data_IF_652690165578
#
_entry.id   IF_652690165578
#
_cell.length_a   1.000
_cell.length_b   1.000
_cell.length_c   1.000
_cell.angle_alpha   90.00
_cell.angle_beta   90.00
_cell.angle_gamma   90.00
#
_symmetry.space_group_name_H-M   'P 1'
#
loop_
_entity.id
_entity.type
_entity.pdbx_description
1 polymer ?
#
# COMPACT_ATOMS: atom_id res chain seq x y z
N UNK A 1 15.99 5.51 -29.81
CA UNK A 1 15.69 6.16 -30.23
C UNK A 1 14.57 5.48 -31.49
N UNK A 2 13.46 5.67 -31.67
CA UNK A 2 12.65 5.72 -32.73
C UNK A 2 11.56 6.04 -32.22
N UNK A 3 11.06 7.09 -32.77
CA UNK A 3 9.41 7.85 -32.39
C UNK A 3 8.26 6.55 -32.98
N UNK A 4 7.51 6.51 -32.54
CA UNK A 4 5.79 6.40 -32.69
C UNK A 4 5.11 8.00 -33.09
N UNK A 5 4.21 8.03 -34.12
CA UNK A 5 3.50 8.96 -34.37
C UNK A 5 2.10 8.09 -34.33
N UNK A 6 1.47 8.53 -33.37
CA UNK A 6 -0.15 7.75 -33.95
C UNK A 6 -0.90 8.82 -34.78
N UNK A 7 -2.01 8.33 -36.01
CA UNK A 7 -2.25 9.16 -36.31
C UNK A 7 -4.06 8.68 -36.29
N UNK A 8 -4.60 9.45 -35.76
CA UNK A 8 -6.39 9.20 -35.86
C UNK A 8 -7.03 9.42 -37.14
N UNK A 9 -7.61 8.38 -37.73
CA UNK A 9 -8.92 9.24 -39.07
C UNK A 9 -10.17 8.33 -38.69
N UNK A 10 -10.92 8.82 -38.42
CA UNK A 10 -12.19 8.31 -38.57
C UNK A 10 -12.94 7.81 -39.83
N UNK A 11 -12.61 6.70 -40.39
CA UNK A 11 -13.52 5.86 -41.03
C UNK A 11 -14.80 4.87 -40.52
N UNK A 12 -15.64 4.99 -40.33
CA UNK A 12 -16.73 4.01 -40.07
C UNK A 12 -17.34 2.88 -41.39
N UNK A 13 -16.26 1.73 -41.42
CA UNK A 13 -15.76 0.93 -42.72
C UNK A 13 -17.43 -0.03 -42.41
N UNK A 14 -18.61 0.04 -42.20
CA UNK A 14 -19.08 -1.07 -42.26
C UNK A 14 -18.92 -2.73 -42.29
N UNK A 15 -17.77 -2.99 -43.32
CA UNK A 15 -17.54 -4.10 -43.47
C UNK A 15 -16.29 -4.75 -42.27
N UNK A 16 -15.68 -3.92 -41.55
CA UNK A 16 -14.96 -4.20 -40.62
C UNK A 16 -16.01 -4.93 -39.25
N UNK A 17 -17.15 -3.96 -38.96
CA UNK A 17 -18.02 -4.76 -37.88
C UNK A 17 -18.37 -5.49 -38.15
N UNK A 18 -18.81 -6.02 -39.76
CA UNK A 18 -19.43 -7.62 -39.82
C UNK A 18 -17.85 -8.61 -39.62
N UNK A 19 -16.69 -8.07 -39.93
CA UNK A 19 -15.37 -8.88 -39.70
C UNK A 19 -15.20 -9.10 -38.33
N UNK A 20 -15.75 -8.10 -37.29
CA UNK A 20 -15.43 -8.23 -35.76
C UNK A 20 -16.59 -9.33 -35.43
N UNK A 21 -17.61 -9.28 -35.60
CA UNK A 21 -18.99 -9.81 -35.65
C UNK A 21 -18.35 -11.33 -35.79
N UNK A 22 -18.29 -11.91 -36.61
CA UNK A 22 -17.90 -12.95 -37.25
C UNK A 22 -16.84 -13.76 -36.34
N UNK A 23 -15.89 -12.46 -35.78
CA UNK A 23 -14.81 -13.03 -35.56
C UNK A 23 -15.12 -13.57 -33.85
N UNK A 24 -16.08 -12.94 -33.39
CA UNK A 24 -16.39 -12.73 -31.84
C UNK A 24 -17.43 -13.70 -32.04
N UNK A 25 -18.07 -14.50 -32.84
CA UNK A 25 -19.34 -15.61 -33.26
C UNK A 25 -20.96 -14.98 -32.45
N UNK A 26 -21.15 -13.71 -32.64
CA UNK A 26 -22.21 -12.71 -32.21
C UNK A 26 -23.33 -13.38 -33.53
N UNK A 27 -23.28 -14.09 -34.82
CA UNK A 27 -24.15 -13.86 -35.98
C UNK A 27 -25.00 -15.16 -35.72
N UNK A 28 -26.48 -15.38 -35.57
CA UNK A 28 -27.36 -16.22 -35.35
C UNK A 28 -27.01 -17.63 -36.20
N UNK A 29 -26.23 -17.74 -36.55
CA UNK A 29 -26.01 -19.25 -37.23
C UNK A 29 -24.58 -20.00 -37.22
N UNK A 30 -24.01 -19.45 -36.46
CA UNK A 30 -22.28 -19.74 -36.44
C UNK A 30 -22.43 -20.54 -34.92
N UNK A 31 -21.33 -22.11 -35.01
CA UNK A 31 -21.64 -22.56 -34.15
C UNK A 31 -20.21 -21.66 -33.16
N UNK A 32 -20.59 -21.33 -31.74
CA UNK A 32 -19.64 -20.86 -31.01
C UNK A 32 -18.05 -21.35 -30.93
N UNK A 33 -17.30 -20.20 -31.39
CA UNK A 33 -15.82 -20.50 -31.08
C UNK A 33 -15.12 -20.37 -30.15
N UNK A 34 -15.00 -21.37 -29.00
CA UNK A 34 -14.10 -20.71 -27.69
C UNK A 34 -12.86 -20.98 -28.45
N UNK A 35 -12.22 -19.42 -28.29
CA UNK A 35 -10.99 -19.55 -28.58
C UNK A 35 -10.32 -19.63 -27.34
N UNK A 36 -9.25 -20.89 -27.28
CA UNK A 36 -8.45 -21.61 -26.58
C UNK A 36 -7.71 -20.34 -26.63
N UNK A 37 -7.37 -19.38 -25.42
CA UNK A 37 -6.37 -18.66 -25.25
C UNK A 37 -5.32 -19.42 -24.26
N UNK A 38 -4.66 -20.29 -24.15
CA UNK A 38 -3.39 -20.74 -23.37
C UNK A 38 -2.51 -20.04 -22.35
N UNK A 39 -2.68 -18.59 -22.31
CA UNK A 39 -1.81 -17.70 -21.97
C UNK A 39 -2.85 -17.28 -20.74
N UNK A 40 -3.97 -17.03 -21.09
CA UNK A 40 -5.00 -16.47 -20.26
C UNK A 40 -5.50 -17.78 -19.61
N UNK A 41 -5.82 -19.32 -20.32
CA UNK A 41 -6.03 -20.52 -19.36
C UNK A 41 -4.81 -20.68 -18.45
N UNK A 42 -3.73 -20.95 -18.53
CA UNK A 42 -2.60 -20.92 -17.84
C UNK A 42 -2.66 -20.08 -16.62
N UNK A 43 -2.65 -18.47 -17.19
CA UNK A 43 -3.10 -17.55 -15.73
C UNK A 43 -4.42 -18.07 -14.91
N UNK A 44 -5.45 -18.43 -15.45
CA UNK A 44 -6.74 -18.28 -14.69
C UNK A 44 -6.39 -20.26 -14.36
N UNK A 45 -6.18 -20.99 -14.57
CA UNK A 45 -5.25 -22.39 -14.08
C UNK A 45 -4.54 -21.89 -12.56
N UNK A 46 -3.10 -21.36 -13.10
CA UNK A 46 -2.39 -20.60 -12.17
C UNK A 46 -3.04 -19.99 -11.08
N UNK A 47 -4.20 -19.02 -11.51
CA UNK A 47 -5.10 -18.67 -9.98
C UNK A 47 -5.81 -19.60 -9.74
N UNK A 48 -6.09 -20.43 -10.35
CA UNK A 48 -7.03 -21.60 -9.36
C UNK A 48 -6.29 -22.80 -8.84
N UNK A 49 -4.98 -22.92 -9.21
CA UNK A 49 -4.06 -23.27 -8.73
C UNK A 49 -3.42 -23.47 -7.85
N UNK A 50 -3.60 -21.86 -7.26
CA UNK A 50 -2.93 -21.40 -5.92
C UNK A 50 -3.03 -22.53 -4.87
N UNK A 51 -1.99 -23.21 -4.46
CA UNK A 51 -1.78 -24.13 -3.85
C UNK A 51 -2.08 -23.41 -2.02
N UNK A 52 -3.32 -23.53 -1.68
CA UNK A 52 -3.30 -23.00 -0.08
C UNK A 52 -2.46 -21.62 0.34
N UNK A 53 -2.78 -20.56 -0.18
CA UNK A 53 -1.81 -19.24 1.22
C UNK A 53 -2.75 -19.38 2.10
N UNK A 54 -3.22 -20.17 2.57
CA UNK A 54 -4.08 -20.98 4.22
C UNK A 54 -2.52 -21.48 4.78
N UNK A 55 -1.88 -21.60 3.88
CA UNK A 55 -0.63 -22.58 4.75
C UNK A 55 -0.09 -21.44 5.21
N UNK A 56 0.01 -19.82 5.30
CA UNK A 56 1.61 -19.28 5.68
C UNK A 56 0.67 -18.28 6.95
N UNK A 57 1.37 -18.29 7.72
CA UNK A 57 1.43 -17.96 8.66
C UNK A 57 2.04 -16.50 8.73
N UNK A 58 1.65 -15.69 9.19
CA UNK A 58 2.43 -14.22 8.88
C UNK A 58 2.72 -13.59 9.99
N UNK A 59 4.24 -13.18 10.42
CA UNK A 59 4.82 -12.53 11.27
C UNK A 59 4.44 -11.24 12.34
N UNK A 60 3.36 -10.71 11.46
CA UNK A 60 3.01 -9.33 11.96
C UNK A 60 1.46 -9.42 11.45
N UNK A 61 0.26 -9.05 12.18
CA UNK A 61 -0.95 -8.93 11.96
C UNK A 61 -1.19 -7.59 12.36
N UNK A 62 -1.45 -6.81 11.46
CA UNK A 62 -1.91 -5.23 11.40
C UNK A 62 -3.65 -5.17 11.61
N UNK A 63 -4.62 -4.96 12.25
CA UNK A 63 -6.09 -4.79 12.09
C UNK A 63 -6.24 -3.49 12.52
N UNK A 64 -6.82 -2.84 11.23
CA UNK A 64 -7.60 -1.09 11.56
C UNK A 64 -9.17 -1.92 11.54
N UNK A 65 -9.87 -0.97 12.81
CA UNK A 65 -11.31 -0.94 12.43
C UNK A 65 -11.76 0.70 12.80
N UNK A 66 -12.56 0.24 12.47
CA UNK A 66 -13.29 1.44 11.95
C UNK A 66 -14.96 1.73 12.46
N UNK A 67 -15.53 2.85 13.21
CA UNK A 67 -16.60 2.77 13.91
C UNK A 67 -16.97 1.48 15.32
N UNK A 68 -16.20 0.85 15.53
CA UNK A 68 -16.17 0.25 16.53
C UNK A 68 -16.95 0.91 17.64
N UNK A 69 -18.02 2.06 18.17
CA UNK A 69 -18.17 2.11 18.99
C UNK A 69 -19.62 3.45 17.69
N UNK A 70 -20.48 3.57 18.28
CA UNK A 70 -21.54 4.18 17.56
C UNK A 70 -21.50 6.17 18.05
N UNK A 71 -21.36 6.73 16.46
CA UNK A 71 -20.96 8.09 16.88
C UNK A 71 -21.88 8.67 17.60
N UNK A 72 -21.86 9.09 19.00
CA UNK A 72 -22.29 9.60 19.79
C UNK A 72 -21.68 10.60 20.18
N UNK A 73 -22.16 11.54 20.73
CA UNK A 73 -21.30 12.63 21.53
C UNK A 73 -20.51 12.56 22.63
N UNK A 74 -20.68 11.69 23.40
CA UNK A 74 -20.33 11.34 24.55
C UNK A 74 -18.64 10.66 24.24
N UNK A 75 -18.82 9.62 22.95
CA UNK A 75 -18.21 8.81 22.71
C UNK A 75 -17.01 9.64 21.93
N UNK A 76 -17.22 10.73 21.02
CA UNK A 76 -16.59 11.98 20.70
C UNK A 76 -15.83 12.39 22.10
N UNK A 77 -16.10 13.30 22.81
CA UNK A 77 -15.55 13.16 23.81
C UNK A 77 -14.76 12.22 24.82
N UNK A 78 -14.85 11.02 24.89
CA UNK A 78 -14.49 9.96 25.79
C UNK A 78 -14.94 9.04 25.08
N UNK A 79 -13.77 8.14 24.04
CA UNK A 79 -13.53 6.97 24.04
C UNK A 79 -14.03 5.68 24.99
N UNK A 80 -15.09 5.08 24.96
CA UNK A 80 -14.97 3.90 25.61
C UNK A 80 -14.17 2.99 25.48
N UNK A 81 -13.02 1.84 26.20
CA UNK A 81 -12.03 1.56 25.41
C UNK A 81 -12.68 0.03 25.76
N UNK A 82 -13.84 -0.41 26.81
CA UNK A 82 -14.39 -1.65 26.50
C UNK A 82 -14.67 -2.58 25.30
N UNK A 83 -15.06 -1.35 24.16
CA UNK A 83 -15.71 -1.73 23.02
C UNK A 83 -14.33 -2.53 22.34
N UNK A 84 -13.15 -1.68 22.48
CA UNK A 84 -12.10 -2.13 22.07
C UNK A 84 -11.01 -3.22 22.68
N UNK A 85 -11.20 -3.64 23.85
CA UNK A 85 -10.74 -4.70 24.50
C UNK A 85 -11.59 -5.99 24.51
N UNK A 86 -13.18 -5.67 24.30
CA UNK A 86 -13.90 -6.96 23.75
C UNK A 86 -13.17 -7.12 21.98
N UNK A 87 -12.99 -6.59 21.35
CA UNK A 87 -12.34 -6.99 20.16
C UNK A 87 -10.88 -7.40 20.12
N UNK A 88 -10.31 -6.47 21.10
CA UNK A 88 -8.84 -7.54 21.61
C UNK A 88 -9.09 -8.94 21.95
N UNK A 89 -10.05 -9.28 23.12
CA UNK A 89 -10.41 -10.68 22.93
C UNK A 89 -10.23 -11.33 22.26
N UNK A 90 -11.54 -11.04 21.02
CA UNK A 90 -12.22 -11.95 20.10
C UNK A 90 -11.26 -12.08 19.27
N UNK A 91 -10.17 -11.33 19.06
CA UNK A 91 -9.48 -11.41 17.72
C UNK A 91 -8.03 -12.58 18.34
N UNK A 92 -7.81 -12.29 19.40
CA UNK A 92 -6.74 -12.65 20.06
C UNK A 92 -7.60 -14.38 20.34
N UNK A 93 -8.18 -14.77 20.83
CA UNK A 93 -9.60 -15.85 20.81
C UNK A 93 -9.52 -16.96 19.53
N UNK A 94 -9.99 -15.93 18.48
CA UNK A 94 -10.30 -16.69 16.88
C UNK A 94 -8.87 -16.67 16.34
N UNK A 95 -6.98 -15.82 16.31
CA UNK A 95 -5.93 -16.36 16.14
C UNK A 95 -5.64 -17.84 17.08
N UNK A 96 -5.93 -17.80 18.36
CA UNK A 96 -5.09 -18.79 18.42
C UNK A 96 -6.19 -20.26 18.60
N UNK A 97 -7.46 -20.10 18.07
CA UNK A 97 -8.44 -21.10 17.76
C UNK A 97 -8.32 -21.83 16.09
N UNK A 98 -7.79 -21.17 15.23
CA UNK A 98 -7.16 -21.26 13.89
C UNK A 98 -6.64 -22.45 13.52
N UNK A 99 -7.11 -23.41 12.97
CA UNK A 99 -6.76 -24.71 11.78
C UNK A 99 -5.27 -24.97 11.86
N UNK A 100 -4.03 -25.84 12.07
CA UNK A 100 -2.95 -25.62 11.84
C UNK A 100 -2.14 -24.97 12.32
N UNK A 101 -2.12 -24.54 13.55
CA UNK A 101 -1.19 -22.99 14.31
C UNK A 101 0.24 -23.29 14.16
N UNK A 102 0.37 -22.68 13.35
CA UNK A 102 2.22 -22.63 13.14
C UNK A 102 3.33 -21.57 13.81
N UNK A 103 2.22 -21.11 15.42
CA UNK A 103 3.07 -20.57 15.97
C UNK A 103 1.96 -19.23 16.75
N UNK A 104 2.34 -18.94 18.17
CA UNK A 104 1.57 -17.95 19.06
C UNK A 104 1.42 -16.75 18.60
N UNK A 105 0.80 -15.96 19.23
CA UNK A 105 0.86 -14.36 18.54
C UNK A 105 0.29 -14.13 19.96
N UNK A 106 0.64 -12.90 20.29
CA UNK A 106 0.22 -11.79 21.32
C UNK A 106 0.24 -10.41 20.74
N UNK A 107 -0.92 -10.25 21.66
CA UNK A 107 -1.02 -8.53 21.38
C UNK A 107 -0.02 -7.84 21.71
N UNK A 108 1.24 -7.00 20.52
CA UNK A 108 2.07 -6.58 20.73
C UNK A 108 1.61 -4.94 21.26
N UNK A 109 0.69 -4.00 20.87
CA UNK A 109 -0.25 -2.78 21.10
C UNK A 109 -1.62 -2.89 20.55
N UNK A 110 -2.13 -1.87 20.94
CA UNK A 110 -3.62 -1.39 20.51
C UNK A 110 -3.41 -0.23 20.48
N UNK A 111 -4.23 0.52 20.15
CA UNK A 111 -4.53 2.09 20.28
C UNK A 111 -6.29 2.58 19.56
N UNK A 112 -6.28 3.38 20.14
CA UNK A 112 -8.02 4.00 20.07
C UNK A 112 -8.39 5.50 19.65
N UNK A 113 -9.29 5.92 18.88
CA UNK A 113 -9.45 7.11 18.77
C UNK A 113 -10.57 7.38 18.42
N UNK A 114 -12.09 7.74 19.49
CA UNK A 114 -13.26 7.40 18.83
C UNK A 114 -13.83 6.00 18.19
N UNK A 115 -13.91 5.89 17.43
CA UNK A 115 -14.52 4.53 16.82
C UNK A 115 -13.32 3.44 15.97
N UNK A 116 -12.25 4.43 15.65
CA UNK A 116 -11.04 3.95 15.15
C UNK A 116 -10.30 3.41 15.84
N UNK A 117 -9.70 2.14 15.76
CA UNK A 117 -8.83 1.38 16.16
C UNK A 117 -7.78 0.51 15.52
N UNK A 118 -6.39 0.60 16.05
CA UNK A 118 -5.24 -0.07 15.54
C UNK A 118 -4.96 -1.32 16.57
N UNK A 119 -4.88 -2.55 16.04
CA UNK A 119 -4.17 -3.58 16.98
C UNK A 119 -3.01 -4.36 16.17
N UNK A 120 -1.66 -4.38 16.54
CA UNK A 120 -0.96 -4.82 15.89
C UNK A 120 -0.61 -6.24 16.86
N UNK A 121 -0.65 -7.64 16.19
CA UNK A 121 -0.21 -8.60 16.62
C UNK A 121 1.19 -9.33 16.46
N UNK A 122 1.90 -10.24 17.25
CA UNK A 122 3.35 -10.48 16.34
C UNK A 122 3.21 -12.34 16.94
N UNK A 123 3.92 -12.81 16.00
CA UNK A 123 4.35 -14.16 16.37
C UNK A 123 5.12 -13.83 17.84
N UNK A 124 4.81 -14.73 18.95
CA UNK A 124 5.62 -14.88 20.43
C UNK A 124 6.94 -14.64 20.07
N UNK A 125 7.63 -15.54 19.27
CA UNK A 125 8.75 -15.52 19.44
C UNK A 125 9.86 -14.41 18.81
N UNK A 126 8.90 -13.40 18.46
CA UNK A 126 9.77 -12.17 17.65
C UNK A 126 9.62 -11.15 18.89
N UNK A 127 9.03 -11.40 19.81
CA UNK A 127 8.79 -10.48 20.88
C UNK A 127 10.28 -10.04 21.16
N UNK A 128 11.49 -10.75 21.29
CA UNK A 128 12.86 -10.20 21.89
C UNK A 128 13.38 -9.22 20.52
N UNK A 129 12.77 -9.59 19.45
CA UNK A 129 13.64 -8.66 18.62
C UNK A 129 12.62 -7.13 17.66
N UNK A 130 11.64 -7.34 18.05
CA UNK A 130 10.65 -6.51 17.86
C UNK A 130 11.02 -4.78 19.13
N UNK A 131 11.21 -3.93 19.05
CA UNK A 131 11.87 -2.97 19.63
C UNK A 131 11.29 -1.30 19.14
N UNK A 132 10.96 -0.38 20.14
CA UNK A 132 10.26 0.87 19.56
C UNK A 132 9.05 1.23 19.22
N UNK A 133 8.40 0.12 20.11
CA UNK A 133 6.93 0.27 19.55
C UNK A 133 6.30 1.37 20.05
N UNK A 134 5.96 2.38 19.82
CA UNK A 134 4.96 3.22 19.52
C UNK A 134 3.98 3.44 18.93
N UNK A 135 2.67 4.19 19.67
CA UNK A 135 1.07 4.51 19.33
C UNK A 135 1.22 6.14 19.14
N UNK A 136 0.70 6.62 18.03
CA UNK A 136 0.07 7.98 18.21
C UNK A 136 -1.23 7.78 17.29
N UNK A 137 -2.14 8.83 17.60
CA UNK A 137 -3.49 9.37 17.52
C UNK A 137 -3.42 10.69 16.93
N UNK A 138 -4.35 11.40 15.74
CA UNK A 138 -4.35 12.54 15.59
C UNK A 138 -5.92 12.88 15.02
N UNK A 139 -6.74 13.81 15.45
CA UNK A 139 -7.68 14.21 15.06
C UNK A 139 -7.99 15.13 13.88
N UNK A 140 -9.01 14.60 12.79
CA UNK A 140 -9.65 15.39 11.55
C UNK A 140 -10.85 16.01 11.74
N UNK A 141 -11.24 17.32 11.62
CA UNK A 141 -11.98 18.26 11.88
C UNK A 141 -11.85 19.52 11.57
N UNK A 142 -12.29 20.49 11.92
CA UNK A 142 -12.98 22.19 12.04
C UNK A 142 -11.37 22.26 13.06
N UNK A 143 -10.60 22.49 11.89
CA UNK A 143 -8.93 22.80 12.70
C UNK A 143 -8.54 21.51 13.72
N UNK A 144 -8.29 20.60 12.98
CA UNK A 144 -8.22 19.05 14.10
C UNK A 144 -8.41 19.34 16.12
N UNK A 145 -9.41 20.54 16.05
CA UNK A 145 -9.97 20.26 17.51
C UNK A 145 -11.43 19.45 18.04
N UNK A 146 -11.91 19.65 16.43
CA UNK A 146 -13.32 19.01 17.13
C UNK A 146 -14.03 17.66 16.63
N UNK A 147 -13.17 16.95 15.60
CA UNK A 147 -13.31 15.36 15.08
C UNK A 147 -13.81 14.31 15.63
N UNK A 148 -14.52 13.76 14.91
CA UNK A 148 -15.05 12.44 15.43
C UNK A 148 -14.37 11.60 14.30
N UNK A 149 -13.46 11.85 13.34
CA UNK A 149 -12.93 11.18 12.62
C UNK A 149 -11.32 11.82 12.78
N UNK A 150 -10.50 11.14 12.23
CA UNK A 150 -9.03 10.95 12.41
C UNK A 150 -8.05 9.90 12.21
N UNK A 151 -6.68 9.29 12.49
CA UNK A 151 -5.94 8.14 12.48
C UNK A 151 -5.29 7.95 13.96
N UNK A 152 -5.10 6.70 13.89
CA UNK A 152 -4.29 5.86 14.77
C UNK A 152 -3.02 5.48 14.03
N UNK A 153 -2.00 5.54 14.79
CA UNK A 153 -1.15 5.23 14.41
C UNK A 153 -0.23 4.01 15.07
N UNK A 154 1.00 3.03 14.68
CA UNK A 154 1.47 2.22 15.71
C UNK A 154 3.13 2.03 14.63
N UNK A 155 3.99 2.45 15.52
CA UNK A 155 5.26 2.11 14.76
C UNK A 155 6.29 1.07 15.35
N UNK A 156 6.62 0.65 15.09
CA UNK A 156 7.85 -0.60 15.20
C UNK A 156 8.97 -0.75 14.65
N UNK A 157 10.19 -1.28 15.27
CA UNK A 157 11.22 -1.73 14.50
C UNK A 157 11.19 -3.58 14.62
N UNK A 158 11.23 -3.91 13.30
CA UNK A 158 11.60 -5.66 13.42
C UNK A 158 12.75 -5.46 12.97
N UNK A 159 13.92 -5.99 14.01
CA UNK A 159 14.70 -5.58 13.62
C UNK A 159 15.95 -4.76 13.47
N UNK A 160 15.91 -4.44 12.55
CA UNK A 160 16.93 -3.19 11.54
C UNK A 160 16.11 -2.69 10.51
N UNK A 161 14.76 -2.71 10.27
CA UNK A 161 13.97 -2.11 9.38
C UNK A 161 12.73 -1.74 10.37
N UNK A 162 12.49 -0.40 9.70
CA UNK A 162 11.44 -0.21 10.49
C UNK A 162 9.79 -0.25 9.72
N UNK A 163 8.71 0.22 10.76
CA UNK A 163 7.63 -0.12 10.23
C UNK A 163 7.17 1.08 10.54
N UNK A 164 5.73 1.64 10.03
CA UNK A 164 4.81 2.20 10.38
C UNK A 164 3.32 1.80 10.10
N UNK A 165 2.66 1.66 10.77
CA UNK A 165 0.81 0.98 10.59
C UNK A 165 0.01 2.01 10.99
N UNK A 166 -0.85 2.46 10.15
CA UNK A 166 -1.93 3.20 10.13
C UNK A 166 -3.32 2.92 9.87
N UNK A 167 -4.40 3.25 10.27
CA UNK A 167 -5.76 3.26 10.36
C UNK A 167 -6.29 4.38 10.28
N UNK A 168 -7.36 4.93 9.56
CA UNK A 168 -7.84 5.99 9.56
C UNK A 168 -9.48 6.21 9.05
N UNK A 169 -10.47 7.09 9.43
CA UNK A 169 -11.56 7.59 9.05
C UNK A 169 -11.57 8.32 8.82
N UNK A 170 -11.56 8.65 6.78
CA UNK A 170 -11.77 10.40 6.51
C UNK A 170 -13.00 10.69 6.26
N UNK A 171 -13.37 12.25 5.95
CA UNK A 171 -14.70 12.62 5.77
C UNK A 171 -15.13 11.64 4.55
N UNK A 172 -16.52 11.42 5.25
CA UNK A 172 -17.70 10.75 4.56
C UNK A 172 -18.77 11.96 3.37
N UNK A 173 -19.35 11.16 2.70
CA UNK A 173 -20.13 12.20 1.51
C UNK A 173 -19.65 12.17 0.55
N UNK A 174 -20.06 11.89 -0.85
CA UNK A 174 -20.17 11.58 -2.10
C UNK A 174 -18.87 12.76 -2.85
N UNK A 175 -19.00 13.86 -2.59
CA UNK A 175 -18.86 14.76 -2.74
C UNK A 175 -17.28 16.11 -2.16
N UNK A 176 -17.11 15.69 -1.16
CA UNK A 176 -16.43 15.74 -0.13
C UNK A 176 -14.79 15.17 -0.48
N UNK A 177 -14.34 15.47 -1.77
CA UNK A 177 -13.19 14.69 -1.78
C UNK A 177 -11.52 16.09 -1.29
N UNK A 178 -12.30 17.01 -1.43
CA UNK A 178 -11.22 18.07 -1.07
C UNK A 178 -11.27 17.90 0.20
N UNK A 179 -12.18 17.36 0.97
CA UNK A 179 -12.15 17.59 2.90
C UNK A 179 -11.18 16.14 2.88
N UNK A 180 -11.09 15.07 2.62
CA UNK A 180 -10.71 13.87 2.28
C UNK A 180 -9.34 14.00 2.09
N UNK A 181 -8.81 14.98 1.11
CA UNK A 181 -7.82 15.16 0.56
C UNK A 181 -7.15 16.10 2.00
N UNK A 182 -7.69 16.85 2.62
CA UNK A 182 -7.66 17.87 3.60
C UNK A 182 -7.03 16.90 4.67
N UNK A 183 -7.94 16.44 5.04
CA UNK A 183 -7.94 14.81 6.72
C UNK A 183 -6.50 14.17 6.33
N UNK A 184 -5.77 13.88 4.79
CA UNK A 184 -5.24 13.27 4.97
C UNK A 184 -3.67 14.07 5.06
N UNK A 185 -3.61 15.43 4.75
CA UNK A 185 -2.76 16.29 5.06
C UNK A 185 -2.38 16.41 6.32
N UNK A 186 -4.22 16.59 7.17
CA UNK A 186 -3.67 16.68 8.52
C UNK A 186 -3.10 15.52 9.30
N UNK A 187 -3.25 15.09 8.78
CA UNK A 187 -2.97 13.66 9.31
C UNK A 187 -1.41 13.29 9.49
N UNK A 188 -0.96 13.31 8.20
CA UNK A 188 0.65 13.33 7.54
C UNK A 188 1.34 14.14 8.72
N UNK A 189 0.73 15.54 8.17
CA UNK A 189 1.59 16.89 9.34
C UNK A 189 1.47 16.51 10.67
N UNK A 190 0.36 16.53 11.02
CA UNK A 190 0.18 16.54 12.76
C UNK A 190 0.45 15.00 13.43
N UNK A 191 0.85 14.03 12.77
CA UNK A 191 0.74 12.77 13.82
C UNK A 191 2.07 12.86 13.93
N UNK A 192 2.81 12.85 15.29
CA UNK A 192 3.96 12.59 15.40
C UNK A 192 4.35 11.69 16.93
N UNK A 193 5.02 10.75 16.75
CA UNK A 193 5.68 10.09 17.74
C UNK A 193 6.74 10.52 18.28
N UNK A 194 7.45 9.71 19.08
CA UNK A 194 8.08 10.21 20.07
C UNK A 194 9.85 11.11 19.21
N UNK A 195 9.77 11.59 20.29
CA UNK A 195 11.83 12.46 19.62
C UNK A 195 11.23 13.20 18.14
N UNK A 196 10.32 13.45 17.74
CA UNK A 196 9.78 13.87 16.69
C UNK A 196 9.31 13.41 15.41
N UNK A 197 9.96 11.76 15.37
CA UNK A 197 9.21 11.12 14.18
C UNK A 197 8.26 11.32 13.69
N UNK A 198 7.66 11.65 12.02
CA UNK A 198 6.77 11.58 11.25
C UNK A 198 6.35 10.13 10.75
N UNK A 199 5.03 9.89 10.06
CA UNK A 199 4.96 9.57 9.29
C UNK A 199 5.91 8.79 8.18
N UNK A 200 6.78 9.62 7.53
CA UNK A 200 7.38 9.47 6.64
C UNK A 200 8.90 9.22 6.81
N UNK A 201 9.04 9.27 8.59
CA UNK A 201 10.23 9.16 8.93
C UNK A 201 10.65 7.69 9.10
N UNK A 202 9.73 6.81 8.03
CA UNK A 202 9.63 4.89 8.50
C UNK A 202 9.96 4.74 6.71
N UNK A 203 10.56 3.46 6.89
CA UNK A 203 11.23 2.85 5.21
C UNK A 203 9.84 1.91 5.16
N UNK A 204 8.67 1.58 5.48
CA UNK A 204 7.54 1.11 5.37
C UNK A 204 6.68 1.38 5.72
N UNK A 205 5.50 1.92 5.10
CA UNK A 205 4.14 2.64 5.63
C UNK A 205 3.07 1.94 5.55
N UNK A 206 2.10 1.53 5.91
CA UNK A 206 1.05 0.85 5.37
C UNK A 206 -0.46 1.40 6.28
N UNK A 207 -1.15 1.94 5.05
CA UNK A 207 -2.39 2.66 5.57
C UNK A 207 -3.35 1.33 5.65
N UNK A 208 -4.49 1.36 6.26
CA UNK A 208 -5.56 0.26 6.47
C UNK A 208 -6.96 1.60 6.55
N UNK A 209 -7.76 1.63 5.79
CA UNK A 209 -8.27 3.33 6.38
C UNK A 209 -9.63 2.91 5.15
N UNK A 210 -10.97 2.96 6.16
CA UNK A 210 -12.02 3.78 5.32
C UNK A 210 -11.71 5.11 5.20
N UNK A 211 -11.03 5.72 3.88
CA UNK A 211 -10.95 6.29 3.21
C UNK A 211 -12.32 7.35 2.57
N UNK A 212 -13.16 6.69 2.89
CA UNK A 212 -14.19 7.34 2.23
C UNK A 212 -14.62 7.88 0.94
N UNK A 213 -13.67 7.63 -0.32
CA UNK A 213 -13.48 8.33 -1.86
C UNK A 213 -14.63 7.00 -2.20
N UNK A 214 -15.10 7.72 -2.85
CA UNK A 214 -16.62 7.43 -3.87
C UNK A 214 -16.30 6.98 -5.35
N UNK A 215 -17.00 6.38 -6.26
CA UNK A 215 -16.81 6.67 -7.35
C UNK A 215 -17.90 7.63 -8.23
N UNK A 216 -17.34 8.20 -8.55
CA UNK A 216 -18.27 9.17 -9.34
C UNK A 216 -18.35 8.91 -11.11
N UNK A 217 -19.75 8.34 -10.87
CA UNK A 217 -20.36 7.65 -11.51
C UNK A 217 -21.84 7.90 -11.28
N UNK A 218 -23.46 7.57 -12.04
CA UNK A 218 -24.16 7.47 -11.60
C UNK A 218 -24.78 6.02 -11.06
N UNK A 219 -25.36 6.04 -9.66
CA UNK A 219 -25.69 4.82 -9.16
C UNK A 219 -26.13 3.69 -10.06
N UNK A 220 -27.37 3.57 -10.70
CA UNK A 220 -27.39 2.65 -11.71
C UNK A 220 -26.74 2.39 -12.46
N UNK A 221 -25.56 3.07 -13.06
CA UNK A 221 -24.30 2.35 -13.89
C UNK A 221 -23.20 1.77 -13.17
N UNK A 222 -23.00 2.39 -11.73
CA UNK A 222 -21.88 1.44 -10.68
C UNK A 222 -22.63 0.17 -10.57
N UNK A 223 -24.06 0.44 -10.32
CA UNK A 223 -24.72 -1.51 -9.54
C UNK A 223 -24.32 -1.93 -11.08
N UNK A 224 -24.87 -1.63 -12.23
CA UNK A 224 -24.59 -2.57 -13.01
C UNK A 224 -22.83 -3.19 -13.90
N UNK A 225 -22.54 -2.08 -13.42
CA UNK A 225 -20.72 -2.47 -13.72
C UNK A 225 -20.30 -3.32 -12.76
N UNK A 226 -20.77 -3.04 -11.25
CA UNK A 226 -20.38 -4.14 -9.76
C UNK A 226 -20.87 -5.11 -10.62
N UNK A 227 -21.94 -5.41 -10.93
CA UNK A 227 -22.76 -6.57 -10.97
C UNK A 227 -22.21 -7.43 -12.32
N UNK A 228 -21.73 -6.91 -12.92
CA UNK A 228 -21.31 -7.48 -14.49
C UNK A 228 -19.28 -7.23 -13.92
N UNK A 229 -19.33 -7.02 -12.72
CA UNK A 229 -17.63 -7.47 -12.54
C UNK A 229 -16.62 -6.42 -14.10
N UNK A 230 -17.26 -5.23 -14.27
CA UNK A 230 -16.06 -4.36 -14.80
C UNK A 230 -15.42 -3.38 -13.86
N UNK A 231 -14.63 -4.18 -13.37
CA UNK A 231 -13.83 -3.19 -12.29
C UNK A 231 -12.98 -2.18 -13.09
N UNK A 232 -12.67 -2.23 -14.29
CA UNK A 232 -12.00 -0.95 -15.00
C UNK A 232 -12.85 0.15 -14.91
N UNK A 233 -13.49 0.16 -15.46
CA UNK A 233 -14.49 0.64 -15.56
C UNK A 233 -15.09 1.90 -14.41
N UNK A 234 -15.04 0.82 -13.41
CA UNK A 234 -15.57 1.38 -12.05
C UNK A 234 -14.23 2.38 -10.90
N UNK A 235 -12.85 1.66 -11.61
CA UNK A 235 -11.80 2.68 -11.35
C UNK A 235 -10.87 3.54 -12.07
N UNK A 236 -11.74 3.70 -12.87
CA UNK A 236 -11.78 4.94 -14.14
C UNK A 236 -12.63 6.10 -13.13
N UNK A 237 -13.42 5.89 -12.83
CA UNK A 237 -13.76 6.81 -11.99
C UNK A 237 -14.23 6.63 -9.91
N UNK A 238 -12.76 6.35 -10.44
CA UNK A 238 -12.61 5.96 -8.40
C UNK A 238 -11.78 7.34 -7.83
N UNK A 239 -12.34 8.16 -6.88
CA UNK A 239 -11.73 9.26 -6.42
C UNK A 239 -10.21 9.57 -5.89
N UNK A 240 -10.22 8.39 -5.44
CA UNK A 240 -9.12 7.86 -4.65
C UNK A 240 -7.54 8.01 -5.27
N UNK A 241 -7.93 6.85 -6.63
CA UNK A 241 -7.54 6.82 -7.77
C UNK A 241 -6.74 8.25 -8.68
N UNK A 242 -7.88 8.89 -8.99
CA UNK A 242 -7.65 9.85 -9.43
C UNK A 242 -6.76 10.88 -8.30
N UNK A 243 -6.87 11.35 -6.84
CA UNK A 243 -6.47 11.62 -6.12
C UNK A 243 -4.93 11.59 -5.98
N UNK A 244 -4.61 10.20 -6.21
CA UNK A 244 -3.25 9.41 -6.26
C UNK A 244 -2.64 9.71 -7.40
N UNK A 245 -3.32 9.71 -8.85
CA UNK A 245 -2.42 10.04 -9.84
C UNK A 245 -2.32 11.80 -10.44
N UNK A 246 -3.26 12.64 -9.42
CA UNK A 246 -2.88 13.93 -9.92
C UNK A 246 -1.98 14.52 -8.51
N UNK A 247 -1.29 13.51 -7.62
CA UNK A 247 -0.81 13.85 -6.48
C UNK A 247 -1.76 14.57 -5.52
N UNK A 248 -2.59 14.59 -5.89
CA UNK A 248 -3.45 15.57 -4.53
C UNK A 248 -3.45 15.10 -3.67
N UNK A 249 -3.26 14.23 -2.97
CA UNK A 249 -3.17 12.77 -1.47
C UNK A 249 -2.46 11.71 -2.05
N UNK A 250 -2.10 11.28 -0.65
CA UNK A 250 -1.34 9.79 -0.74
C UNK A 250 -0.17 9.65 -1.97
N UNK A 251 0.16 11.01 -2.22
CA UNK A 251 1.51 10.83 -2.86
C UNK A 251 2.34 10.11 -2.50
N UNK A 252 2.96 9.21 -3.61
CA UNK A 252 4.77 8.54 -3.13
C UNK A 252 4.18 7.08 -2.37
N UNK A 253 2.44 6.89 -2.23
CA UNK A 253 2.04 5.41 -1.97
C UNK A 253 1.50 4.87 -3.07
N UNK A 254 1.52 3.61 -3.05
CA UNK A 254 0.76 2.43 -3.79
C UNK A 254 -0.13 1.91 -3.40
N UNK A 255 -1.20 1.54 -4.74
CA UNK A 255 -2.13 -0.01 -3.83
C UNK A 255 -1.97 -0.87 -5.03
N UNK A 256 -2.54 -1.68 -4.62
CA UNK A 256 -2.67 -3.20 -5.66
C UNK A 256 -3.67 -2.97 -6.34
N UNK A 257 -4.09 -4.10 -7.23
CA UNK A 257 -5.11 -4.03 -8.40
C UNK A 257 -6.72 -4.30 -7.33
N UNK A 258 -7.86 -3.16 -7.92
CA UNK A 258 -9.08 -3.69 -7.10
C UNK A 258 -9.46 -5.04 -7.80
N UNK A 259 -9.16 -5.94 -8.17
CA UNK A 259 -10.11 -7.20 -8.41
C UNK A 259 -11.32 -7.98 -7.77
N UNK A 260 -11.78 -6.98 -6.82
CA UNK A 260 -13.38 -7.47 -5.90
C UNK A 260 -14.25 -5.90 -5.95
N UNK A 261 -15.51 -6.60 -5.86
CA UNK A 261 -16.96 -5.66 -6.10
C UNK A 261 -16.24 -4.71 -5.01
N UNK A 262 -17.15 -3.02 -5.09
CA UNK A 262 -16.54 -2.37 -3.80
C UNK A 262 -17.46 -2.60 -2.58
N UNK A 263 -17.02 -2.31 -1.72
CA UNK A 263 -16.75 -2.98 -0.34
C UNK A 263 -18.08 -2.06 0.85
N UNK A 264 -18.07 -0.63 0.09
CA UNK A 264 -19.35 -0.54 0.16
C UNK A 264 -20.91 0.26 -0.40
N UNK A 265 -22.14 -0.03 -0.78
CA UNK A 265 -22.87 0.01 0.78
C UNK A 265 -23.54 -1.65 0.88
N UNK A 266 -23.68 -2.05 1.73
CA UNK A 266 -24.59 -3.48 2.15
C UNK A 266 -25.77 -3.00 2.45
N UNK A 267 -26.85 -3.76 2.21
CA UNK A 267 -27.73 -4.09 3.50
C UNK A 267 -27.39 -5.25 4.32
N UNK A 268 -27.32 -4.99 5.52
CA UNK A 268 -26.85 -5.98 7.12
C UNK A 268 -27.59 -7.51 6.38
N UNK A 269 -26.02 -8.15 6.44
CA UNK A 269 -26.54 -9.83 6.26
C UNK A 269 -26.37 -10.45 4.83
N UNK A 270 -26.57 -9.58 4.18
CA UNK A 270 -26.55 -10.47 3.15
C UNK A 270 -25.91 -9.09 1.72
N UNK A 271 -25.77 -10.01 0.36
CA UNK A 271 -24.72 -9.15 -0.85
C UNK A 271 -25.61 -8.47 -1.57
N UNK A 272 -26.88 -7.54 -1.16
CA UNK A 272 -27.51 -6.66 -1.87
C UNK A 272 -26.63 -5.16 -1.58
N UNK A 273 -26.81 -4.34 -2.45
CA UNK A 273 -26.48 -3.00 -2.10
C UNK A 273 -27.55 -2.44 -1.57
N UNK A 274 -27.41 -1.03 -0.65
CA UNK A 274 -28.01 0.08 -0.06
C UNK A 274 -29.27 -0.24 -0.95
N UNK A 275 -30.42 -0.62 -0.10
CA UNK A 275 -31.80 -0.47 -0.84
C UNK A 275 -32.60 0.44 -0.03
N UNK A 276 -31.94 0.97 1.16
CA UNK A 276 -32.95 2.08 1.75
C UNK A 276 -33.34 3.08 1.02
N UNK A 277 -34.05 4.07 1.55
CA UNK A 277 -34.84 5.52 0.73
C UNK A 277 -33.12 6.19 0.07
N UNK A 278 -32.09 6.27 1.23
CA UNK A 278 -30.90 6.88 0.45
C UNK A 278 -30.12 6.28 -0.68
N UNK A 279 -29.98 4.92 -0.49
CA UNK A 279 -29.54 4.62 -2.41
C UNK A 279 -28.31 4.62 -2.49
N UNK A 280 -27.42 4.36 -1.46
CA UNK A 280 -26.32 5.27 -1.33
C UNK A 280 -25.30 4.33 -2.53
N UNK A 281 -24.49 5.25 -3.39
CA UNK A 281 -24.04 4.41 -4.30
C UNK A 281 -22.68 4.01 -4.04
N UNK A 282 -22.81 2.13 -4.65
CA UNK A 282 -21.39 1.15 -4.17
C UNK A 282 -20.22 2.12 -4.33
N UNK A 283 -19.19 1.56 -3.75
CA UNK A 283 -17.51 2.60 -3.51
C UNK A 283 -16.67 1.50 -2.64
N UNK A 284 -15.43 1.83 -3.73
CA UNK A 284 -14.12 0.76 -2.26
C UNK A 284 -13.77 2.27 -1.77
N UNK A 285 -14.34 2.19 -0.64
CA UNK A 285 -14.17 2.88 0.52
C UNK A 285 -12.77 2.59 1.49
N UNK A 286 -12.84 1.14 2.07
CA UNK A 286 -11.74 0.60 2.76
C UNK A 286 -10.83 0.15 1.79
N UNK A 287 -9.47 1.10 1.96
CA UNK A 287 -8.17 1.00 1.14
C UNK A 287 -7.38 0.12 1.80
N UNK A 288 -6.40 -0.23 1.57
CA UNK A 288 -4.83 -1.22 1.54
C UNK A 288 -4.07 0.12 0.83
N UNK A 289 -3.48 1.01 1.27
CA UNK A 289 -2.15 1.75 0.60
C UNK A 289 -0.85 1.34 1.24
N UNK A 290 0.39 1.30 0.76
CA UNK A 290 1.60 1.32 1.06
C UNK A 290 3.20 2.36 0.82
N UNK A 291 3.65 1.86 1.33
CA UNK A 291 5.03 2.83 1.04
C UNK A 291 6.03 1.98 1.45
N UNK A 292 7.21 1.95 0.58
CA UNK A 292 8.62 1.41 1.25
C UNK A 292 8.86 0.57 -0.13
N UNK A 293 10.34 0.39 -0.17
CA UNK A 293 11.14 -0.39 -1.35
C UNK A 293 10.65 -2.13 -0.73
N UNK A 294 10.85 -2.28 0.30
CA UNK A 294 10.73 -4.15 0.69
C UNK A 294 9.54 -4.17 0.73
N UNK A 295 8.23 -4.17 0.32
CA UNK A 295 7.30 -4.68 0.29
C UNK A 295 6.67 -5.08 -0.47
N UNK A 296 6.46 -6.41 -0.92
CA UNK A 296 6.05 -7.32 -2.06
C UNK A 296 4.96 -7.64 -1.55
N UNK A 297 3.59 -6.89 -2.68
CA UNK A 297 1.93 -7.10 -2.00
C UNK A 297 1.92 -8.86 -3.29
N UNK A 298 1.46 -9.78 -2.29
CA UNK A 298 1.70 -10.63 -2.66
C UNK A 298 -0.57 -11.10 -2.72
N UNK A 299 -1.41 -10.74 -1.48
CA UNK A 299 -2.53 -10.42 -1.59
C UNK A 299 -3.09 -9.45 -1.85
N UNK A 300 -4.12 -8.91 -2.64
CA UNK A 300 -5.22 -8.00 -2.28
C UNK A 300 -6.51 -8.13 -2.12
N UNK A 301 -7.31 -8.38 -1.00
CA UNK A 301 -8.82 -9.05 -1.65
C UNK A 301 -9.68 -8.13 -0.80
N UNK A 302 -11.03 -9.00 -0.58
CA UNK A 302 -11.85 -8.42 0.43
C UNK A 302 -12.58 -9.89 1.41
N UNK A 303 -13.17 -10.12 2.29
CA UNK A 303 -13.54 -11.27 2.91
C UNK A 303 -14.88 -11.06 2.31
N UNK A 304 -15.88 -12.13 2.79
CA UNK A 304 -17.44 -12.21 2.78
C UNK A 304 -18.17 -11.97 4.19
N UNK A 305 -17.21 -11.45 5.01
CA UNK A 305 -18.10 -10.93 6.16
C UNK A 305 -19.54 -9.76 6.33
N UNK A 306 -20.33 -10.45 6.50
CA UNK A 306 -21.66 -9.52 6.15
C UNK A 306 -22.69 -8.66 7.62
N UNK A 307 -21.58 -8.94 8.48
CA UNK A 307 -21.61 -7.85 9.93
C UNK A 307 -22.02 -6.68 10.42
N UNK A 308 -21.09 -6.15 8.84
CA UNK A 308 -21.60 -4.44 8.86
C UNK A 308 -22.14 -4.17 7.43
N UNK A 309 -22.33 -3.08 6.82
CA UNK A 309 -22.67 -2.67 5.57
C UNK A 309 -21.38 -2.25 5.11
N UNK A 310 -20.19 -2.50 5.28
CA UNK A 310 -18.89 -3.05 4.54
C UNK A 310 -18.87 -4.30 4.56
N UNK A 311 -17.81 -4.20 3.62
CA UNK A 311 -16.80 -5.46 3.83
C UNK A 311 -15.43 -5.73 4.54
N UNK A 312 -14.98 -5.97 4.94
CA UNK A 312 -14.06 -6.18 5.47
C UNK A 312 -12.67 -6.30 4.09
N UNK A 313 -11.80 -5.53 4.17
CA UNK A 313 -10.57 -5.74 2.76
C UNK A 313 -9.44 -6.36 4.13
N UNK A 314 -8.53 -7.20 3.45
CA UNK A 314 -7.25 -7.62 3.73
C UNK A 314 -6.22 -7.48 2.65
N UNK A 315 -4.53 -7.38 3.01
CA UNK A 315 -3.61 -7.32 2.20
C UNK A 315 -2.32 -8.11 3.28
N UNK A 316 -2.05 -9.35 1.90
CA UNK A 316 -0.72 -10.07 2.63
C UNK A 316 0.55 -9.13 1.70
N UNK A 317 1.33 -8.87 2.78
CA UNK A 317 3.03 -8.68 2.36
C UNK A 317 3.85 -9.41 2.35
N UNK A 318 4.69 -9.61 1.67
CA UNK A 318 6.51 -10.23 1.69
C UNK A 318 7.31 -8.56 2.10
N UNK A 319 7.68 -8.94 3.78
CA UNK A 319 8.74 -7.63 3.72
C UNK A 319 10.08 -8.20 4.05
N UNK A 320 10.84 -7.62 3.02
CA UNK A 320 12.91 -7.59 3.43
C UNK A 320 12.46 -7.18 4.46
N UNK A 321 13.47 -8.09 5.66
CA UNK A 321 13.50 -7.81 6.79
C UNK A 321 15.03 -7.43 6.82
N UNK A 322 15.88 -6.23 7.45
CA UNK A 322 17.55 -6.15 7.39
C UNK A 322 17.90 -6.64 9.02
N UNK A 323 19.16 -7.36 9.35
CA UNK A 323 19.51 -7.55 10.38
C UNK A 323 20.92 -7.27 10.04
N UNK A 324 21.22 -6.71 11.33
CA UNK A 324 22.56 -5.61 11.50
C UNK A 324 23.34 -6.75 12.35
N UNK A 325 24.65 -7.20 12.15
CA UNK A 325 25.47 -7.89 13.08
C UNK A 325 26.18 -6.55 13.60
N UNK A 326 25.31 -5.95 15.16
CA UNK A 326 26.39 -5.22 15.76
C UNK A 326 27.42 -5.16 16.18
N UNK A 327 27.60 -6.37 16.66
CA UNK A 327 29.18 -6.36 16.91
C UNK A 327 30.50 -6.48 15.71
N UNK A 328 30.30 -6.73 14.46
CA UNK A 328 30.91 -6.73 13.34
C UNK A 328 30.69 -5.71 12.97
N UNK A 329 29.36 -4.54 12.85
CA UNK A 329 29.43 -3.04 12.75
C UNK A 329 30.45 -2.26 13.42
N UNK A 330 30.58 -2.57 14.70
CA UNK A 330 31.32 -1.62 15.63
C UNK A 330 33.13 -2.26 15.36
N UNK A 331 33.12 -3.21 15.41
CA UNK A 331 34.42 -4.09 14.74
C UNK A 331 35.05 -3.32 13.92
N UNK A 332 33.95 -3.43 12.97
CA UNK A 332 34.34 -2.53 11.44
C UNK A 332 34.64 -1.16 11.62
N UNK A 333 33.86 -0.71 11.93
CA UNK A 333 33.77 1.02 12.67
C UNK A 333 34.81 1.29 12.99
N UNK A 334 35.53 1.00 14.50
CA UNK A 334 36.64 0.51 15.22
C UNK A 334 37.99 0.46 14.07
N UNK A 335 38.08 -0.43 13.08
CA UNK A 335 38.72 -1.03 12.26
C UNK A 335 39.15 0.22 11.25
N UNK A 336 38.13 1.20 10.88
CA UNK A 336 38.12 2.14 10.07
C UNK A 336 38.74 3.42 10.19
N UNK A 337 38.41 3.74 11.99
CA UNK A 337 38.21 4.57 12.99
C UNK A 337 39.76 4.84 12.53
N UNK A 338 40.36 3.58 12.98
CA UNK A 338 42.11 3.41 13.64
C UNK A 338 42.75 3.12 12.28
N UNK A 339 42.16 2.95 11.06
CA UNK A 339 42.62 2.91 9.83
C UNK A 339 42.87 4.84 9.15
N UNK A 340 42.14 5.37 9.63
CA UNK A 340 41.51 6.67 9.00
C UNK A 340 42.40 7.34 10.03
N UNK A 341 43.09 7.39 11.20
CA UNK A 341 43.36 7.96 12.61
C UNK A 341 45.15 7.64 12.55
N UNK A 342 45.33 6.38 12.56
CA UNK A 342 46.78 6.13 12.50
C UNK A 342 47.25 6.58 11.02
N UNK A 343 48.29 7.92 10.64
CA UNK A 343 48.75 8.44 9.65
C UNK A 343 50.24 7.92 9.71
N UNK A 344 51.08 7.67 9.15
CA UNK A 344 52.38 7.53 8.43
C UNK A 344 53.10 8.51 8.43
N UNK A 345 53.98 8.89 9.37
CA UNK A 345 54.49 10.48 9.39
C UNK A 345 54.82 11.30 7.86
N UNK A 346 54.02 12.25 7.97
CA UNK A 346 54.37 13.19 6.53
C UNK A 346 52.78 13.06 6.05
N UNK A 347 52.08 12.06 6.34
CA UNK A 347 50.37 11.67 5.57
C UNK A 347 49.66 13.01 6.10
N UNK A 348 48.72 13.76 5.39
CA UNK A 348 47.76 14.27 5.92
C UNK A 348 46.35 13.53 6.22
N UNK A 349 45.49 13.86 7.20
CA UNK A 349 44.63 13.06 6.86
C UNK A 349 43.58 13.22 6.19
N UNK A 350 43.38 14.74 5.34
CA UNK A 350 42.36 14.97 4.53
C UNK A 350 42.78 13.96 2.79
N UNK A 351 44.70 13.68 2.40
CA UNK A 351 44.17 12.63 1.62
C UNK A 351 44.34 11.45 1.51
N UNK A 352 44.21 10.79 2.87
CA UNK A 352 43.96 9.48 3.28
C UNK A 352 42.53 9.45 2.87
N UNK A 353 41.74 10.63 3.37
CA UNK A 353 39.95 10.72 3.03
C UNK A 353 39.73 10.93 2.25
N UNK A 354 40.17 11.52 1.66
CA UNK A 354 40.26 11.23 -0.48
C UNK A 354 40.47 10.07 -0.67
N UNK A 355 41.31 8.94 -0.59
CA UNK A 355 41.84 7.88 -1.19
C UNK A 355 40.69 7.00 -0.87
N UNK A 356 40.46 6.88 0.51
CA UNK A 356 39.31 6.34 0.91
C UNK A 356 37.62 6.37 0.35
N UNK A 357 37.39 7.22 0.01
CA UNK A 357 36.15 7.73 -0.82
C UNK A 357 36.27 7.18 -1.99
N UNK A 358 37.44 7.46 -2.41
CA UNK A 358 37.32 7.14 -4.29
C UNK A 358 37.95 5.70 -4.39
N UNK A 359 38.42 4.94 -3.59
CA UNK A 359 38.81 3.58 -3.71
C UNK A 359 37.56 2.46 -4.43
N UNK A 360 36.46 2.42 -3.99
CA UNK A 360 35.43 2.02 -5.02
C UNK A 360 34.21 2.83 -6.10
N UNK A 361 34.62 3.79 -6.19
CA UNK A 361 34.11 4.47 -7.42
C UNK A 361 35.09 4.89 -8.30
N UNK A 362 35.20 3.90 -9.62
CA UNK A 362 35.55 4.69 -10.52
C UNK A 362 34.03 5.58 -11.14
N UNK A 363 33.83 7.31 -10.96
CA UNK A 363 33.14 7.64 -11.79
C UNK A 363 33.16 7.07 -12.77
N UNK A 364 32.08 6.88 -13.74
CA UNK A 364 32.25 6.92 -15.46
C UNK A 364 32.89 8.29 -15.72
N UNK A 365 33.78 8.01 -16.88
CA UNK A 365 34.26 9.74 -17.11
C UNK A 365 33.13 10.37 -17.47
N UNK A 366 32.95 11.31 -16.41
CA UNK A 366 31.96 12.41 -16.83
C UNK A 366 32.63 13.15 -18.15
N UNK A 367 31.19 13.40 -19.69
CA UNK A 367 32.25 13.96 -20.44
C UNK A 367 33.32 15.19 -20.30
N UNK A 368 33.76 15.54 -21.14
CA UNK A 368 34.83 16.63 -21.10
C UNK A 368 33.71 18.05 -21.15
N UNK A 369 33.81 18.97 -20.30
CA UNK A 369 32.93 20.25 -20.49
C UNK A 369 32.99 21.03 -21.89
N UNK A 370 31.22 21.09 -21.99
CA UNK A 370 31.27 21.76 -23.35
C UNK A 370 32.19 22.82 -23.78
N UNK A 371 32.77 22.89 -25.36
CA UNK A 371 33.14 24.15 -25.58
C UNK A 371 32.46 24.57 -26.79
N UNK A 372 32.79 25.62 -26.86
CA UNK A 372 32.05 26.66 -28.06
C UNK A 372 31.68 25.92 -29.89
N UNK A 373 32.50 24.82 -30.01
CA UNK A 373 32.53 23.96 -30.98
C UNK A 373 31.93 22.83 -30.79
N UNK A 374 32.02 22.22 -29.76
CA UNK A 374 31.42 20.93 -29.34
C UNK A 374 30.67 20.57 -28.12
N UNK A 375 29.20 20.49 -28.07
CA UNK A 375 28.19 20.36 -26.70
C UNK A 375 28.59 18.29 -26.34
N UNK A 376 28.46 18.16 -25.54
CA UNK A 376 28.63 16.77 -24.99
C UNK A 376 27.42 15.21 -25.20
N UNK A 377 26.76 16.41 -25.72
CA UNK A 377 25.04 15.35 -25.72
C UNK A 377 25.32 15.29 -27.61
N UNK A 378 26.18 15.54 -28.31
CA UNK A 378 26.04 15.34 -29.52
C UNK A 378 26.82 14.47 -30.12
N UNK A 379 27.87 13.42 -28.86
CA UNK A 379 28.05 12.30 -29.23
C UNK A 379 27.06 11.46 -29.45
N UNK A 380 27.82 10.21 -30.00
CA UNK A 380 27.15 8.84 -30.26
C UNK A 380 27.46 8.12 -29.25
N UNK A 381 26.42 7.18 -29.77
CA UNK A 381 25.33 6.48 -28.36
C UNK A 381 26.31 5.46 -27.26
N UNK A 382 27.19 5.50 -27.31
CA UNK A 382 28.12 4.18 -26.66
C UNK A 382 28.32 4.91 -25.06
N UNK A 383 27.62 6.10 -24.36
CA UNK A 383 27.48 6.48 -23.39
C UNK A 383 26.44 6.53 -22.40
N UNK A 384 25.54 6.14 -23.27
CA UNK A 384 24.00 5.97 -22.94
C UNK A 384 23.49 5.01 -22.07
N UNK A 385 24.17 4.11 -21.86
CA UNK A 385 23.90 2.10 -21.08
C UNK A 385 25.03 2.06 -20.13
N UNK A 386 24.29 3.02 -18.68
CA UNK A 386 24.52 2.52 -17.57
C UNK A 386 24.16 0.79 -17.11
N UNK A 387 25.04 0.23 -17.45
CA UNK A 387 24.68 -1.45 -17.09
C UNK A 387 25.05 -1.80 -15.95
N UNK A 388 23.86 -1.89 -15.05
CA UNK A 388 24.12 -2.46 -13.58
C UNK A 388 24.32 -3.72 -13.67
N UNK A 389 26.05 -4.12 -13.09
CA UNK A 389 26.75 -4.96 -13.11
C UNK A 389 25.95 -6.26 -12.08
N UNK A 390 24.93 -7.37 -12.64
CA UNK A 390 25.19 -8.33 -11.77
C UNK A 390 26.51 -9.28 -10.74
N UNK A 391 26.36 -9.43 -9.78
CA UNK A 391 27.28 -10.32 -8.96
C UNK A 391 27.36 -11.68 -9.67
N UNK A 392 28.19 -12.22 -10.28
CA UNK A 392 28.03 -13.35 -10.50
C UNK A 392 29.07 -13.72 -8.88
N UNK A 393 28.84 -15.32 -8.33
CA UNK A 393 28.92 -15.83 -6.77
C UNK A 393 30.49 -16.57 -7.03
N UNK A 394 30.47 -16.28 -5.73
CA UNK A 394 32.32 -17.33 -5.04
C UNK A 394 32.07 -18.63 -4.86
N UNK A 395 32.29 -19.36 -5.73
CA UNK A 395 32.95 -21.10 -4.90
C UNK A 395 33.27 -20.94 -4.30
#
# INVERSE_FOLDING_TARGET
MRELRAYINNFQDKGKQVAIDMFLGNISTQRQVTIFDPVHDLVHEALEKKPALTQISPDIIAIGFQEIVPLTAQQIVQADPEKRRMWEKKIADTVDRRPNKKGEYVLLRSQQLVGTALLILVKSGLTAVIRNVEAASHKTGLRGMSGNKGAVAIRLEYYDTDFCFITAHLAAGHSNVEERNADYHTITSGLHFLKGKTIDSHQNVVWLADTNYRIDLENERVRHLAETDDFDALLSADQLRQAMDEGTAFTGYMEGPLLFRPTYKYDYGNDNYDTSEKMRIPAWTDRILFKGNALDLSIYARAELKGSDHRPVFAMFRAEIRVIDHAKRTAMSHALLDNVTSTAPGEKLDEKLANLIFSNYSPPELPPPSSDDVAWWDRPASWRRVRIANSTPVS
#
